data_IF_991506630111
#
_entry.id   IF_991506630111
#
_cell.length_a   1.000
_cell.length_b   1.000
_cell.length_c   1.000
_cell.angle_alpha   90.00
_cell.angle_beta   90.00
_cell.angle_gamma   90.00
#
_symmetry.space_group_name_H-M   'P 1'
#
loop_
_entity.id
_entity.type
_entity.pdbx_description
1 polymer ?
#
# COMPACT_ATOMS: atom_id res chain seq x y z
N UNK A 1 2.20 49.81 6.82
CA UNK A 1 1.27 48.89 6.27
C UNK A 1 1.26 47.65 6.49
N UNK A 2 0.50 47.22 7.09
CA UNK A 2 -0.10 45.71 7.05
C UNK A 2 1.22 44.69 7.23
N UNK A 3 1.50 44.19 8.18
CA UNK A 3 1.08 42.93 9.45
C UNK A 3 0.61 41.15 8.91
N UNK A 4 1.02 40.59 9.14
CA UNK A 4 1.35 38.98 9.29
C UNK A 4 1.54 38.07 8.11
N UNK A 5 2.42 36.82 8.73
CA UNK A 5 2.81 35.69 7.86
C UNK A 5 2.31 34.63 8.78
N UNK A 6 0.91 34.32 8.72
CA UNK A 6 0.72 33.30 9.08
C UNK A 6 1.29 31.97 9.78
N UNK A 7 1.39 31.39 10.09
CA UNK A 7 2.09 30.05 10.46
C UNK A 7 0.98 28.79 10.08
N UNK A 8 1.15 27.67 9.45
CA UNK A 8 0.71 26.43 9.27
C UNK A 8 1.18 25.57 10.26
N UNK A 9 1.12 25.36 11.20
CA UNK A 9 1.19 24.48 12.10
C UNK A 9 0.66 22.77 12.01
N UNK A 10 0.90 21.81 11.14
CA UNK A 10 0.29 20.59 11.13
C UNK A 10 0.30 19.71 11.94
N UNK A 11 -0.46 19.69 12.78
CA UNK A 11 -0.55 18.95 14.24
C UNK A 11 -1.06 17.33 13.59
N UNK A 12 -0.21 16.47 13.72
CA UNK A 12 -0.61 15.27 13.58
C UNK A 12 -1.00 14.67 14.44
N UNK A 13 -2.77 14.89 14.44
CA UNK A 13 -3.63 14.27 15.77
C UNK A 13 -3.26 12.84 15.69
N UNK A 14 -2.64 12.33 17.11
CA UNK A 14 -2.73 11.05 16.65
C UNK A 14 -3.85 9.83 17.29
N UNK A 15 -4.57 9.19 16.14
CA UNK A 15 -6.05 8.76 16.68
C UNK A 15 -6.89 8.70 15.31
N UNK A 16 -6.12 7.38 14.80
CA UNK A 16 -6.87 6.67 13.62
C UNK A 16 -8.06 5.23 14.09
N UNK A 17 -8.82 5.70 14.10
CA UNK A 17 -9.56 4.50 14.34
C UNK A 17 -9.35 3.81 12.86
N UNK A 18 -9.91 2.48 13.15
CA UNK A 18 -9.26 1.34 12.24
C UNK A 18 -10.82 1.15 11.41
N UNK A 19 -10.91 2.19 10.30
CA UNK A 19 -11.50 2.10 9.71
C UNK A 19 -11.63 0.86 8.42
N UNK A 20 -12.17 -0.06 8.85
CA UNK A 20 -12.26 -1.59 8.29
C UNK A 20 -13.36 -0.83 7.77
N UNK A 21 -13.37 -0.34 6.43
CA UNK A 21 -14.36 -0.21 5.61
C UNK A 21 -14.27 -1.51 4.77
N UNK A 22 -15.79 -2.16 4.70
CA UNK A 22 -16.04 -3.22 3.95
C UNK A 22 -15.79 -2.81 2.63
N UNK A 23 -14.47 -2.80 2.06
CA UNK A 23 -13.98 -1.84 1.00
C UNK A 23 -14.21 -2.42 -0.33
N UNK A 24 -15.09 -1.27 -0.99
CA UNK A 24 -15.11 -2.62 -2.58
C UNK A 24 -13.48 -2.70 -2.92
N UNK A 25 -12.89 -2.28 -2.39
CA UNK A 25 -11.48 -2.01 -3.03
C UNK A 25 -10.54 -2.96 -2.02
N UNK A 26 -9.94 -4.10 -2.14
CA UNK A 26 -9.19 -4.94 -1.29
C UNK A 26 -7.83 -5.92 -1.53
N UNK A 27 -7.12 -6.10 -1.17
CA UNK A 27 -5.92 -7.21 -1.49
C UNK A 27 -6.43 -8.67 -0.82
N UNK A 28 -5.83 -9.60 -1.58
CA UNK A 28 -5.64 -10.92 -0.45
C UNK A 28 -4.52 -11.36 -1.42
N UNK A 29 -4.05 -12.13 -0.41
CA UNK A 29 -2.71 -12.86 -0.51
C UNK A 29 -2.56 -14.59 -0.27
N UNK A 30 -2.29 -15.28 -1.55
CA UNK A 30 -2.26 -16.78 -1.55
C UNK A 30 -1.31 -17.05 -0.43
N UNK A 31 0.09 -16.54 -0.56
CA UNK A 31 0.99 -16.55 0.28
C UNK A 31 1.47 -15.02 1.20
N UNK A 32 1.85 -15.66 2.52
CA UNK A 32 2.69 -14.01 2.84
C UNK A 32 4.04 -14.20 2.19
N UNK A 33 4.21 -12.63 1.83
CA UNK A 33 5.64 -12.32 1.15
C UNK A 33 6.78 -13.08 1.91
N UNK A 34 8.09 -13.33 0.96
CA UNK A 34 9.11 -13.81 2.11
C UNK A 34 10.22 -13.13 2.02
N UNK A 35 10.86 -12.89 3.12
CA UNK A 35 12.48 -12.27 3.41
C UNK A 35 13.03 -12.70 2.10
N UNK A 36 13.64 -11.47 1.47
CA UNK A 36 14.76 -11.52 0.06
C UNK A 36 14.12 -12.02 -1.31
N UNK A 37 12.37 -11.95 -1.44
CA UNK A 37 11.94 -11.32 -2.66
C UNK A 37 12.05 -10.80 -3.25
N UNK A 38 11.84 -10.69 -4.41
CA UNK A 38 12.22 -10.01 -5.73
C UNK A 38 10.50 -9.84 -6.17
N UNK A 39 9.87 -10.65 -5.96
CA UNK A 39 8.20 -10.02 -6.52
C UNK A 39 7.06 -10.19 -5.03
N UNK A 40 6.02 -10.41 -5.00
CA UNK A 40 5.04 -10.16 -4.12
C UNK A 40 3.76 -10.51 -5.03
N UNK A 41 3.21 -11.74 -4.65
CA UNK A 41 1.73 -12.43 -5.36
C UNK A 41 0.67 -11.87 -4.48
N UNK A 42 0.01 -11.12 -5.19
CA UNK A 42 -1.57 -11.25 -4.86
C UNK A 42 -2.34 -11.84 -5.59
N UNK A 43 -2.90 -12.76 -4.60
CA UNK A 43 -3.97 -13.49 -4.80
C UNK A 43 -5.48 -12.62 -5.47
N UNK A 44 -6.02 -12.10 -5.26
CA UNK A 44 -7.29 -10.68 -5.91
C UNK A 44 -6.75 -9.62 -5.19
N UNK A 45 -6.92 -8.79 -6.44
CA UNK A 45 -6.92 -7.38 -5.65
C UNK A 45 -8.36 -6.66 -6.77
N UNK A 46 -8.88 -6.30 -5.95
CA UNK A 46 -10.12 -5.93 -6.04
C UNK A 46 -10.42 -4.46 -6.26
N UNK A 47 -10.82 -3.60 -7.62
CA UNK A 47 -10.16 -2.13 -7.44
C UNK A 47 -11.69 -2.05 -8.06
N UNK A 48 -12.86 -0.62 -7.87
CA UNK A 48 -13.59 0.11 -8.38
C UNK A 48 -13.27 0.88 -9.75
N UNK A 49 -11.96 1.20 -9.84
CA UNK A 49 -11.40 1.88 -11.19
C UNK A 49 -10.17 1.14 -11.34
N UNK A 50 -10.04 1.62 -12.72
CA UNK A 50 -8.35 1.57 -12.99
C UNK A 50 -7.40 2.09 -12.22
N UNK A 51 -6.54 1.13 -11.63
CA UNK A 51 -5.28 1.55 -10.50
C UNK A 51 -4.30 1.10 -10.75
N UNK A 52 -3.57 0.94 -9.79
CA UNK A 52 -2.35 1.17 -9.84
C UNK A 52 -1.63 0.48 -7.87
N UNK A 53 -0.97 -0.93 -8.16
CA UNK A 53 -0.90 -1.47 -6.51
C UNK A 53 0.55 -1.21 -6.21
N UNK A 54 0.57 -0.39 -5.89
CA UNK A 54 2.04 -0.21 -5.24
C UNK A 54 2.97 -0.73 -3.96
N UNK A 55 3.62 -1.49 -3.95
CA UNK A 55 4.02 -2.21 -2.60
C UNK A 55 5.26 -1.34 -2.04
N UNK A 56 5.49 -0.87 -0.72
CA UNK A 56 6.21 0.13 0.10
C UNK A 56 6.15 -0.54 0.82
N UNK A 57 8.08 -0.15 1.61
CA UNK A 57 8.96 -0.91 2.65
C UNK A 57 7.73 -0.19 3.95
N UNK A 58 7.46 -1.21 4.83
CA UNK A 58 6.89 -1.38 6.10
C UNK A 58 7.60 -1.99 7.33
N UNK A 59 9.00 -1.98 7.37
CA UNK A 59 9.69 -2.69 8.38
C UNK A 59 10.05 -1.69 9.70
N UNK A 60 9.62 -0.48 9.54
CA UNK A 60 9.64 0.20 10.76
C UNK A 60 8.03 0.44 11.15
N UNK A 61 7.09 0.14 10.68
CA UNK A 61 5.98 0.25 11.21
C UNK A 61 5.22 1.72 10.10
N UNK A 62 6.03 2.36 9.82
CA UNK A 62 5.83 3.52 8.84
C UNK A 62 5.76 3.35 7.42
N UNK A 63 5.51 3.98 6.43
CA UNK A 63 5.40 3.57 4.84
C UNK A 63 6.55 4.31 4.31
N UNK A 64 7.62 3.62 3.89
CA UNK A 64 8.63 3.63 3.65
C UNK A 64 8.68 3.52 1.95
N UNK A 65 9.83 3.16 1.58
CA UNK A 65 10.20 3.41 0.07
C UNK A 65 9.26 2.68 -0.81
N UNK A 66 9.12 2.90 -2.20
CA UNK A 66 8.66 2.20 -3.16
C UNK A 66 9.67 0.86 -3.14
N UNK A 67 9.02 -0.36 -3.28
CA UNK A 67 9.79 -1.55 -3.83
C UNK A 67 9.27 -1.85 -4.84
N UNK A 68 8.07 -2.05 -5.41
CA UNK A 68 7.40 -1.80 -6.46
C UNK A 68 6.04 -1.59 -6.98
N UNK A 69 5.25 -1.47 -8.37
CA UNK A 69 4.22 -1.42 -8.66
C UNK A 69 3.55 -2.20 -9.74
N UNK A 70 2.40 -2.15 -9.49
CA UNK A 70 1.75 -3.06 -10.95
C UNK A 70 0.21 -2.39 -11.43
N UNK A 71 -0.16 -2.10 -12.15
CA UNK A 71 -1.40 -1.87 -13.11
C UNK A 71 -2.29 -3.13 -12.66
N UNK A 72 -4.10 -1.97 -12.18
CA UNK A 72 -4.42 -3.26 -12.21
C UNK A 72 -6.22 -2.39 -13.05
N UNK A 73 -6.82 -3.36 -13.69
CA UNK A 73 -8.12 -3.04 -13.97
C UNK A 73 -9.36 -3.07 -12.96
N UNK A 74 -10.43 -2.06 -13.41
CA UNK A 74 -11.93 -1.73 -12.27
C UNK A 74 -11.89 -3.33 -12.53
N UNK A 75 -12.50 -4.22 -11.32
CA UNK A 75 -12.97 -5.42 -11.21
C UNK A 75 -11.83 -5.92 -10.26
N UNK A 76 -11.92 -7.09 -9.95
CA UNK A 76 -11.61 -8.21 -9.65
C UNK A 76 -10.61 -8.72 -10.07
N UNK A 77 -9.14 -8.47 -10.08
CA UNK A 77 -7.72 -9.10 -10.77
C UNK A 77 -7.06 -9.73 -10.08
N UNK A 78 -6.84 -11.33 -10.80
CA UNK A 78 -6.10 -12.55 -10.21
C UNK A 78 -5.00 -12.74 -10.39
N UNK A 79 -4.38 -13.25 -9.51
CA UNK A 79 -2.71 -13.51 -9.68
C UNK A 79 -1.60 -12.49 -9.59
N UNK A 80 -2.00 -10.88 -9.88
CA UNK A 80 -0.85 -10.04 -9.64
C UNK A 80 0.42 -9.93 -8.73
N UNK A 81 1.44 -10.52 -10.26
CA UNK A 81 2.20 -10.30 -9.45
C UNK A 81 3.35 -8.89 -9.30
N UNK A 82 3.32 -8.48 -8.46
CA UNK A 82 4.24 -7.19 -8.06
C UNK A 82 5.89 -7.58 -8.47
N UNK A 83 6.41 -6.94 -9.40
CA UNK A 83 7.85 -7.11 -9.61
C UNK A 83 8.41 -6.13 -8.26
N UNK A 84 9.49 -6.27 -7.87
CA UNK A 84 10.37 -5.69 -7.12
C UNK A 84 11.33 -5.16 -7.32
N UNK A 85 11.61 -3.61 -7.47
CA UNK A 85 13.15 -3.23 -7.74
C UNK A 85 14.06 -3.12 -6.05
N UNK A 86 14.00 -3.84 -5.45
CA UNK A 86 14.69 -3.87 -4.21
C UNK A 86 13.83 -4.93 -3.32
N UNK A 87 14.82 -5.71 -3.09
CA UNK A 87 14.37 -7.40 -1.96
C UNK A 87 13.69 -6.63 -1.08
N UNK A 88 12.66 -7.91 -0.52
CA UNK A 88 11.92 -7.41 0.96
C UNK A 88 13.37 -7.74 2.24
N UNK A 89 12.75 -6.64 2.75
CA UNK A 89 13.96 -6.76 3.91
C UNK A 89 13.26 -6.89 5.25
N UNK A 90 11.89 -7.33 5.29
CA UNK A 90 10.64 -7.16 6.52
C UNK A 90 9.70 -6.98 6.14
N UNK A 91 8.36 -6.42 6.72
CA UNK A 91 6.73 -6.46 6.20
C UNK A 91 7.06 -4.83 5.41
N UNK A 92 5.87 -4.84 4.33
CA UNK A 92 5.10 -4.03 3.55
C UNK A 92 3.84 -3.78 3.52
N UNK A 93 3.84 -3.08 2.92
CA UNK A 93 2.10 -1.95 2.76
C UNK A 93 1.66 -2.25 1.28
N UNK A 94 0.79 -2.90 0.62
CA UNK A 94 0.42 -2.77 -0.43
C UNK A 94 -0.56 -1.31 -0.17
N UNK A 95 -0.57 -0.87 -1.47
CA UNK A 95 -1.34 0.43 -1.12
C UNK A 95 -1.92 0.44 -2.77
N UNK A 96 -3.70 0.47 -3.54
CA UNK A 96 -4.33 0.40 -4.22
C UNK A 96 -4.56 2.07 -4.30
N UNK A 97 -4.60 2.24 -5.20
CA UNK A 97 -4.65 4.17 -5.50
C UNK A 97 -4.87 4.23 -7.08
N UNK A 98 -5.86 4.91 -7.42
CA UNK A 98 -6.15 5.97 -8.93
C UNK A 98 -6.23 7.16 -8.89
N UNK A 99 -5.03 7.98 -9.69
CA UNK A 99 -4.47 9.07 -9.57
C UNK A 99 -3.78 9.58 -8.31
N UNK A 100 -4.65 10.23 -7.52
CA UNK A 100 -4.28 10.89 -6.34
C UNK A 100 -5.64 10.36 -5.24
N UNK A 101 -6.37 9.32 -5.11
CA UNK A 101 -7.24 9.15 -4.16
C UNK A 101 -6.36 7.49 -3.83
N UNK A 102 -6.34 7.36 -2.76
CA UNK A 102 -6.12 5.65 -2.13
C UNK A 102 -7.52 5.24 -2.09
N UNK A 103 -7.52 3.95 -2.40
CA UNK A 103 -8.39 3.08 -2.71
C UNK A 103 -8.47 2.27 -1.70
N UNK A 104 -7.29 1.35 -0.87
CA UNK A 104 -7.00 0.46 0.44
C UNK A 104 -5.56 0.50 0.31
N UNK A 105 -5.50 0.33 1.55
CA UNK A 105 -4.09 0.04 2.14
C UNK A 105 -3.80 -1.51 2.79
N UNK A 106 -2.94 -2.50 2.60
CA UNK A 106 -3.04 -3.88 3.41
C UNK A 106 -1.82 -4.05 4.40
N UNK A 107 -1.79 -4.12 5.23
CA UNK A 107 -0.60 -5.04 5.75
C UNK A 107 -0.26 -6.06 5.51
N UNK A 108 0.93 -6.26 5.31
CA UNK A 108 1.42 -7.68 4.43
C UNK A 108 2.77 -8.12 5.49
N UNK A 109 2.42 -8.88 6.71
CA UNK A 109 3.20 -9.59 7.26
C UNK A 109 4.44 -10.31 6.35
N UNK A 110 5.91 -10.04 7.32
CA UNK A 110 6.85 -11.26 5.94
C UNK A 110 7.41 -12.40 6.73
N UNK A 111 7.37 -13.58 6.39
CA UNK A 111 8.10 -14.61 7.02
C UNK A 111 9.37 -14.74 6.39
N UNK A 112 10.01 -14.65 7.74
CA UNK A 112 11.52 -15.09 8.24
C UNK A 112 11.51 -16.57 7.69
N UNK A 113 12.22 -17.34 6.70
CA UNK A 113 12.40 -18.36 6.55
C UNK A 113 13.41 -19.26 7.66
#
# INVERSE_FOLDING_TARGET
>A
MSKFLTAAAFALTAGTATIASAASNYVTTVDEPQFESTYVNLDVVRADSDAIVTIYDYRLGEQGAVLGTAPVQAGANGNVKVNLNDKIKGDVLAVISSGNDVLATERLSVKVR
#
